data_IF_393920111285
#
_entry.id   IF_393920111285
#
_cell.length_a   1.000
_cell.length_b   1.000
_cell.length_c   1.000
_cell.angle_alpha   90.00
_cell.angle_beta   90.00
_cell.angle_gamma   90.00
#
_symmetry.space_group_name_H-M   'P 1'
#
loop_
_entity.id
_entity.type
_entity.pdbx_description
1 polymer ?
#
# COMPACT_ATOMS: atom_id res chain seq x y z
N UNK A 1 20.79 -16.93 12.91
CA UNK A 1 20.56 -18.61 11.98
C UNK A 1 19.50 -18.17 11.00
N UNK A 2 19.78 -18.77 9.52
CA UNK A 2 18.94 -18.44 8.26
C UNK A 2 17.80 -19.24 8.25
N UNK A 3 17.15 -20.10 9.19
CA UNK A 3 16.45 -20.41 9.38
C UNK A 3 15.25 -19.81 10.19
N UNK A 4 15.65 -18.79 11.00
CA UNK A 4 14.71 -17.62 11.30
C UNK A 4 14.37 -16.54 10.02
N UNK A 5 15.19 -16.24 9.41
CA UNK A 5 15.02 -15.18 8.42
C UNK A 5 13.97 -16.00 7.73
N UNK A 6 13.93 -17.37 7.25
CA UNK A 6 12.92 -17.97 6.57
C UNK A 6 11.73 -18.03 6.64
N UNK A 7 11.04 -18.28 8.42
CA UNK A 7 9.82 -18.35 8.39
C UNK A 7 9.32 -16.62 8.87
N UNK A 8 10.19 -15.35 8.93
CA UNK A 8 9.97 -14.37 8.49
C UNK A 8 9.57 -13.85 6.88
N UNK A 9 10.23 -14.30 5.63
CA UNK A 9 9.84 -14.80 4.94
C UNK A 9 7.92 -14.96 4.57
N UNK A 10 7.62 -15.93 5.25
CA UNK A 10 6.44 -16.41 4.95
C UNK A 10 5.14 -15.85 5.63
N UNK A 11 5.94 -14.96 6.52
CA UNK A 11 4.73 -14.52 7.81
C UNK A 11 4.03 -13.23 6.61
N UNK A 12 5.23 -12.10 5.89
CA UNK A 12 4.48 -11.45 5.01
C UNK A 12 3.34 -11.99 3.85
N UNK A 13 3.38 -13.19 3.13
CA UNK A 13 2.40 -13.62 2.00
C UNK A 13 1.20 -13.76 2.96
N UNK A 14 1.24 -14.66 4.22
CA UNK A 14 0.60 -15.58 5.26
C UNK A 14 -0.35 -13.98 6.14
N UNK A 15 0.06 -13.34 6.38
CA UNK A 15 -0.34 -11.58 6.67
C UNK A 15 -1.55 -11.00 5.45
N UNK A 16 -0.86 -10.89 4.29
CA UNK A 16 -1.59 -10.68 2.89
C UNK A 16 -2.80 -11.41 2.78
N UNK A 17 -2.53 -13.16 3.15
CA UNK A 17 -3.87 -13.57 2.61
C UNK A 17 -4.95 -13.58 3.55
N UNK A 18 -4.50 -12.95 5.27
CA UNK A 18 -5.45 -13.11 6.00
C UNK A 18 -6.00 -11.41 6.33
N UNK A 19 -5.26 -10.42 6.38
CA UNK A 19 -5.73 -9.53 6.13
C UNK A 19 -6.29 -8.65 5.36
N UNK A 20 -6.07 -9.66 3.98
CA UNK A 20 -6.75 -8.78 2.75
C UNK A 20 -8.28 -8.97 2.43
N UNK A 21 -9.14 -10.23 2.58
CA UNK A 21 -10.46 -11.15 3.28
C UNK A 21 -11.36 -10.00 3.88
N UNK A 22 -10.77 -10.30 4.88
CA UNK A 22 -11.04 -8.85 6.05
C UNK A 22 -11.41 -7.84 6.04
N UNK A 23 -9.63 -7.25 5.68
CA UNK A 23 -10.17 -5.86 5.07
C UNK A 23 -11.19 -5.26 3.95
N UNK A 24 -11.16 -6.25 2.67
CA UNK A 24 -12.39 -6.69 1.97
C UNK A 24 -13.96 -6.54 2.05
N UNK A 25 -14.33 -7.49 3.16
CA UNK A 25 -15.24 -7.62 3.96
C UNK A 25 -15.73 -6.60 4.69
N UNK A 26 -14.68 -5.56 5.45
CA UNK A 26 -15.27 -4.72 6.41
C UNK A 26 -15.64 -3.13 5.54
N UNK A 27 -14.35 -2.93 4.42
CA UNK A 27 -14.44 -2.00 3.37
C UNK A 27 -15.96 -2.37 2.95
N UNK A 28 -16.32 -3.08 2.02
CA UNK A 28 -17.25 -3.74 1.21
C UNK A 28 -18.83 -3.28 2.12
N UNK A 29 -18.86 -3.42 3.56
CA UNK A 29 -19.92 -2.99 4.68
C UNK A 29 -20.09 -1.54 4.93
N UNK A 30 -18.88 -0.93 5.53
CA UNK A 30 -18.87 0.53 5.66
C UNK A 30 -19.37 1.48 4.84
N UNK A 31 -19.52 2.49 5.15
CA UNK A 31 -20.23 3.76 4.76
C UNK A 31 -20.47 4.89 5.40
N UNK A 32 -19.37 6.06 5.03
CA UNK A 32 -18.86 7.29 6.05
C UNK A 32 -19.02 8.06 4.98
N UNK A 33 -18.81 9.32 5.31
CA UNK A 33 -18.82 10.52 4.60
C UNK A 33 -18.09 10.85 4.03
N UNK A 34 -16.42 10.22 3.78
CA UNK A 34 -15.68 9.72 2.95
C UNK A 34 -16.01 8.54 1.97
N UNK A 35 -16.61 7.62 1.91
CA UNK A 35 -17.40 7.18 0.72
C UNK A 35 -17.34 5.76 1.91
N UNK A 36 -17.02 4.74 0.75
CA UNK A 36 -16.72 3.26 1.50
C UNK A 36 -15.40 2.58 1.39
N UNK A 37 -14.60 2.80 0.47
CA UNK A 37 -13.27 2.38 0.75
C UNK A 37 -12.58 3.51 0.97
N UNK A 38 -12.39 5.10 0.44
CA UNK A 38 -11.50 6.02 1.06
C UNK A 38 -10.96 5.96 2.33
N UNK A 39 -11.62 5.50 3.58
CA UNK A 39 -11.29 5.38 5.01
C UNK A 39 -10.26 4.34 4.80
N UNK A 40 -10.51 3.13 4.55
CA UNK A 40 -9.77 1.91 4.83
C UNK A 40 -8.50 2.28 3.75
N UNK A 41 -8.27 2.62 3.15
CA UNK A 41 -7.02 3.09 2.16
C UNK A 41 -6.83 4.48 2.99
N UNK A 42 -7.06 5.47 3.54
CA UNK A 42 -6.43 5.94 4.20
C UNK A 42 -5.66 5.79 5.39
N UNK A 43 -6.61 5.07 6.24
CA UNK A 43 -6.25 4.23 7.28
C UNK A 43 -5.10 3.41 7.48
N UNK A 44 -4.67 2.34 6.27
CA UNK A 44 -3.53 1.75 5.58
C UNK A 44 -2.67 2.50 4.95
N UNK A 45 -3.19 3.72 4.13
CA UNK A 45 -1.21 4.66 4.16
C UNK A 45 -1.12 5.37 5.08
N UNK A 46 -2.04 6.08 6.15
CA UNK A 46 -0.52 6.51 7.42
C UNK A 46 0.00 5.69 7.83
N UNK A 47 -0.66 4.22 8.47
CA UNK A 47 0.21 3.09 9.04
C UNK A 47 1.37 2.58 8.54
N UNK A 48 0.95 2.47 6.62
CA UNK A 48 2.44 2.49 6.16
C UNK A 48 3.38 3.62 5.79
N UNK A 49 3.08 5.05 5.79
CA UNK A 49 3.88 5.72 6.26
C UNK A 49 5.03 6.00 7.60
N UNK A 50 3.83 5.67 8.57
CA UNK A 50 4.86 5.79 9.49
C UNK A 50 5.17 4.73 9.77
N UNK A 51 5.26 3.15 9.31
CA UNK A 51 5.76 2.00 9.48
C UNK A 51 7.40 2.56 8.26
N UNK A 52 7.29 3.10 7.22
CA UNK A 52 8.54 3.38 6.47
C UNK A 52 8.99 4.68 7.21
N UNK A 53 8.58 5.59 8.21
CA UNK A 53 9.59 6.81 9.19
C UNK A 53 10.32 5.64 10.12
N UNK A 54 9.65 4.88 10.59
CA UNK A 54 10.42 4.34 11.79
C UNK A 54 11.28 3.18 11.14
N UNK A 55 10.71 2.36 10.21
CA UNK A 55 11.28 1.38 10.27
C UNK A 55 13.29 1.52 9.77
N UNK A 56 13.69 2.88 9.45
CA UNK A 56 15.04 3.12 9.07
C UNK A 56 16.04 3.13 10.04
N UNK A 57 14.87 3.87 11.21
CA UNK A 57 15.36 4.29 12.95
C UNK A 57 15.04 3.39 13.83
N UNK A 58 14.38 1.85 13.28
CA UNK A 58 14.70 0.70 14.42
C UNK A 58 15.43 0.81 15.17
N UNK A 59 16.69 1.12 14.79
CA UNK A 59 18.24 1.61 16.08
C UNK A 59 17.98 1.91 17.13
N UNK A 60 17.12 3.36 17.03
CA UNK A 60 17.00 4.05 17.98
C UNK A 60 16.15 3.61 19.09
N UNK A 61 15.40 2.72 18.60
CA UNK A 61 14.68 2.11 20.40
C UNK A 61 15.33 0.95 20.98
N UNK A 62 16.26 0.88 20.69
CA UNK A 62 17.47 -0.31 21.21
C UNK A 62 18.14 0.93 22.24
N UNK A 63 17.88 0.84 23.46
CA UNK A 63 18.80 1.50 24.43
C UNK A 63 20.40 0.27 24.55
N UNK A 64 21.51 1.01 24.70
CA UNK A 64 22.86 0.55 24.36
C UNK A 64 22.53 -0.28 26.12
N UNK A 65 22.75 -1.59 25.66
CA UNK A 65 22.77 -2.30 27.36
C UNK A 65 21.38 -3.59 27.55
N UNK A 66 20.54 -3.30 26.87
CA UNK A 66 19.10 -4.31 26.88
C UNK A 66 18.86 -5.25 26.02
N UNK A 67 19.95 -5.58 25.51
CA UNK A 67 19.95 -6.64 24.81
C UNK A 67 19.56 -7.86 25.77
N UNK A 68 18.07 -8.40 25.89
CA UNK A 68 17.54 -9.61 25.93
C UNK A 68 17.39 -10.44 24.44
N UNK A 69 17.35 -11.41 24.53
CA UNK A 69 17.25 -12.22 23.66
C UNK A 69 15.87 -12.17 22.69
N UNK A 70 15.40 -11.53 23.48
CA UNK A 70 13.50 -10.96 23.05
C UNK A 70 13.69 -9.77 22.36
N UNK A 71 14.57 -8.46 22.87
CA UNK A 71 14.42 -7.54 21.75
C UNK A 71 15.69 -7.20 21.09
N UNK A 72 16.39 -8.53 20.07
CA UNK A 72 17.12 -8.12 18.94
C UNK A 72 16.74 -7.34 17.98
N UNK A 73 17.75 -6.62 17.40
CA UNK A 73 17.38 -5.54 16.30
C UNK A 73 16.50 -6.03 15.23
N UNK A 74 17.05 -7.80 15.02
CA UNK A 74 16.24 -8.44 13.82
C UNK A 74 15.12 -8.40 14.27
N UNK A 75 14.68 -9.05 15.85
CA UNK A 75 13.22 -8.94 15.61
C UNK A 75 12.38 -7.64 16.17
N UNK A 76 13.13 -6.79 15.81
CA UNK A 76 12.30 -5.37 16.29
C UNK A 76 12.34 -4.57 14.81
N UNK A 77 13.38 -4.77 13.75
CA UNK A 77 13.00 -4.76 12.40
C UNK A 77 12.34 -5.92 11.48
N UNK A 78 12.21 -7.02 11.86
CA UNK A 78 11.59 -8.06 11.64
C UNK A 78 9.72 -8.17 11.75
N UNK A 79 9.52 -7.42 13.41
CA UNK A 79 8.25 -6.74 13.33
C UNK A 79 8.03 -5.15 12.70
N UNK A 80 8.61 -4.51 12.49
CA UNK A 80 8.11 -3.30 11.77
C UNK A 80 7.94 -3.46 10.85
N UNK A 81 8.71 -4.88 9.83
CA UNK A 81 8.66 -5.01 8.13
C UNK A 81 7.28 -5.99 8.64
N UNK A 82 6.76 -6.84 9.65
CA UNK A 82 5.56 -7.19 9.33
C UNK A 82 4.64 -5.90 9.32
N UNK A 83 4.65 -5.15 9.96
CA UNK A 83 3.62 -4.24 10.46
C UNK A 83 2.98 -3.61 9.50
N UNK A 84 4.98 -3.11 8.17
CA UNK A 84 4.41 -2.48 7.19
C UNK A 84 4.09 -2.89 6.05
N UNK A 85 4.08 -4.13 5.52
CA UNK A 85 3.33 -5.09 4.79
C UNK A 85 1.94 -5.51 5.65
N UNK A 86 1.81 -5.55 6.36
CA UNK A 86 0.07 -5.76 6.77
C UNK A 86 -0.32 -4.44 6.27
N UNK A 87 0.16 -3.26 6.41
CA UNK A 87 -0.60 -2.01 6.37
C UNK A 87 -0.76 -1.38 4.80
N UNK A 88 0.26 -2.09 3.85
CA UNK A 88 0.39 -2.15 2.65
C UNK A 88 -0.80 -2.84 2.13
N UNK A 89 -0.77 -4.18 2.72
CA UNK A 89 -2.12 -5.03 2.22
C UNK A 89 -3.69 -3.89 2.36
N UNK A 90 -3.89 -3.72 3.53
CA UNK A 90 -5.01 -2.71 3.90
C UNK A 90 -5.03 -1.59 3.32
N UNK A 91 -3.78 -1.04 2.38
CA UNK A 91 -4.27 0.10 1.91
C UNK A 91 -4.96 -0.45 -0.04
N UNK A 92 -3.45 -1.32 -0.26
CA UNK A 92 -4.22 -2.01 -1.90
C UNK A 92 -5.40 -2.57 -1.86
N UNK A 93 -5.99 -3.55 -1.27
CA UNK A 93 -7.12 -4.07 -1.45
C UNK A 93 -8.47 -3.19 -1.52
N UNK A 94 -8.55 -1.80 -0.96
CA UNK A 94 -9.23 -1.25 -0.91
C UNK A 94 -9.07 -0.32 -2.27
N UNK A 95 -8.03 0.26 -2.44
CA UNK A 95 -7.61 0.88 -3.49
C UNK A 95 -7.86 -0.27 -4.72
N UNK A 96 -7.88 -1.19 -4.84
CA UNK A 96 -8.21 -2.08 -6.44
C UNK A 96 -9.47 -2.37 -6.29
N UNK A 97 -9.79 -2.35 -5.39
CA UNK A 97 -11.60 -2.38 -5.24
C UNK A 97 -12.52 -1.18 -5.80
N UNK A 98 -11.55 0.10 -5.48
CA UNK A 98 -11.96 1.42 -5.90
C UNK A 98 -11.46 1.08 -7.26
N UNK A 99 -10.71 1.28 -7.86
CA UNK A 99 -10.23 0.66 -9.50
C UNK A 99 -11.42 0.09 -9.94
N UNK A 100 -11.85 -0.81 -9.48
CA UNK A 100 -12.61 -1.81 -9.91
C UNK A 100 -14.32 -0.92 -9.96
N UNK A 101 -14.53 -0.48 -9.09
CA UNK A 101 -16.13 0.28 -8.74
C UNK A 101 -16.17 1.37 -9.44
N UNK A 102 -14.87 1.68 -10.34
CA UNK A 102 -15.38 3.43 -10.58
C UNK A 102 -14.75 3.35 -12.64
N UNK A 103 -14.42 1.95 -12.68
CA UNK A 103 -14.78 1.30 -14.42
C UNK A 103 -15.69 0.80 -14.58
N UNK A 104 -16.07 0.51 -15.89
CA UNK A 104 -17.08 -0.13 -16.29
C UNK A 104 -16.32 -1.35 -16.73
N UNK A 105 -17.04 -2.34 -16.66
CA UNK A 105 -16.21 -3.76 -17.14
C UNK A 105 -15.43 -4.09 -18.33
N UNK A 106 -16.08 -3.72 -19.26
CA UNK A 106 -15.37 -3.49 -20.69
C UNK A 106 -14.36 -2.80 -20.47
N UNK A 107 -13.85 -2.24 -19.67
CA UNK A 107 -11.94 -1.51 -19.05
C UNK A 107 -11.82 -1.83 -17.72
N UNK A 108 -11.83 -3.03 -17.32
CA UNK A 108 -11.60 -3.70 -15.95
C UNK A 108 -9.94 -3.87 -16.64
N UNK A 109 -10.10 -4.63 -17.62
CA UNK A 109 -8.29 -5.75 -18.03
C UNK A 109 -7.45 -4.36 -18.27
N UNK A 110 -7.97 -3.21 -18.97
CA UNK A 110 -6.81 -2.23 -19.60
C UNK A 110 -6.86 -1.33 -18.08
N UNK A 111 -7.40 -1.27 -17.10
CA UNK A 111 -7.45 -0.12 -15.89
C UNK A 111 -6.09 -1.03 -15.16
N UNK A 112 -6.49 -2.29 -14.27
CA UNK A 112 -5.80 -3.17 -13.95
C UNK A 112 -4.17 -3.31 -14.54
N UNK A 113 -4.88 -3.29 -16.13
CA UNK A 113 -3.01 -3.04 -16.67
C UNK A 113 -2.16 -1.66 -16.81
N UNK A 114 -2.73 -0.95 -16.41
CA UNK A 114 -2.15 0.11 -16.10
C UNK A 114 -1.60 0.19 -14.63
N UNK A 115 -2.81 -0.17 -14.15
CA UNK A 115 -2.34 -0.10 -12.40
C UNK A 115 -0.94 -1.47 -12.34
N UNK A 116 -0.82 -2.30 -12.90
CA UNK A 116 0.10 -3.53 -12.82
C UNK A 116 1.55 -2.62 -13.45
N UNK A 117 1.40 -1.94 -14.65
CA UNK A 117 2.50 -1.38 -15.20
C UNK A 117 2.93 0.12 -13.88
N UNK A 118 2.14 0.69 -13.89
CA UNK A 118 2.57 1.51 -12.51
C UNK A 118 3.44 1.27 -11.57
N UNK A 119 2.45 0.14 -11.07
CA UNK A 119 3.34 -0.72 -9.76
C UNK A 119 5.11 -1.21 -10.31
N UNK A 120 4.70 -1.56 -11.67
CA UNK A 120 6.49 -1.94 -12.04
C UNK A 120 7.64 -0.98 -11.77
N UNK A 121 7.22 0.22 -12.47
CA UNK A 121 7.57 1.56 -13.08
C UNK A 121 7.92 1.90 -11.41
N UNK A 122 7.17 1.89 -10.20
CA UNK A 122 7.44 2.35 -8.72
C UNK A 122 8.23 1.58 -8.75
N UNK A 123 8.43 0.43 -8.41
CA UNK A 123 9.20 -0.74 -7.95
C UNK A 123 10.71 -0.46 -8.64
N UNK A 124 10.56 -0.22 -9.81
CA UNK A 124 12.52 0.22 -10.77
C UNK A 124 12.70 1.50 -9.81
N UNK A 125 11.73 2.71 -9.65
CA UNK A 125 12.03 3.90 -9.29
C UNK A 125 12.10 3.70 -7.64
N UNK A 126 11.78 3.05 -7.30
CA UNK A 126 12.24 2.76 -5.37
C UNK A 126 13.28 1.89 -5.38
N UNK A 127 13.82 1.62 -5.62
CA UNK A 127 15.10 0.55 -5.86
C UNK A 127 15.95 1.59 -6.66
N UNK A 128 16.07 2.06 -7.07
CA UNK A 128 16.63 3.28 -7.26
C UNK A 128 17.26 4.22 -6.61
N UNK A 129 15.77 4.79 -5.77
CA UNK A 129 15.95 5.94 -4.77
C UNK A 129 17.56 6.06 -3.98
N UNK A 130 17.70 5.11 -3.46
CA UNK A 130 18.72 4.91 -2.77
C UNK A 130 20.03 5.57 -3.16
N UNK A 131 20.07 4.96 -4.13
CA UNK A 131 21.33 5.59 -5.35
C UNK A 131 21.38 6.74 -5.76
N UNK A 132 20.12 7.52 -6.02
CA UNK A 132 19.92 8.81 -6.42
C UNK A 132 20.00 9.82 -5.47
N UNK A 133 19.77 9.64 -3.85
CA UNK A 133 20.00 10.09 -2.79
C UNK A 133 21.18 9.97 -2.50
N UNK A 134 22.25 9.32 -3.28
CA UNK A 134 23.37 9.46 -2.85
C UNK A 134 23.94 10.31 -3.55
N UNK A 135 24.00 9.49 -5.53
CA UNK A 135 24.30 10.54 -6.15
C UNK A 135 24.06 12.02 -6.37
N UNK A 136 22.97 12.53 -6.74
CA UNK A 136 22.49 13.94 -6.46
C UNK A 136 22.53 15.02 -5.31
N UNK A 137 21.90 13.99 -3.92
CA UNK A 137 22.53 14.39 -3.12
C UNK A 137 23.37 14.41 -2.04
N UNK A 138 24.37 14.00 -2.41
CA UNK A 138 25.45 13.67 -2.04
C UNK A 138 25.50 12.93 -0.37
N UNK A 139 24.05 12.33 0.03
CA UNK A 139 23.87 11.84 0.80
C UNK A 139 25.24 10.23 1.10
N UNK A 140 25.32 10.03 2.51
CA UNK A 140 26.45 9.00 2.45
C UNK A 140 25.22 7.97 2.06
N UNK A 141 26.13 6.83 1.39
CA UNK A 141 26.20 5.24 1.48
C UNK A 141 26.55 4.42 2.61
N UNK A 142 26.62 4.54 3.39
CA UNK A 142 27.76 3.99 4.07
C UNK A 142 27.30 4.71 5.76
N UNK A 143 27.40 3.46 6.61
CA UNK A 143 26.54 3.48 8.17
C UNK A 143 27.52 3.12 9.35
N UNK A 144 27.37 3.59 10.04
CA UNK A 144 28.18 3.04 11.32
C UNK A 144 27.24 1.96 11.84
N UNK A 145 28.16 0.76 12.60
CA UNK A 145 27.82 -0.42 13.01
C UNK A 145 26.23 -0.06 14.07
N UNK A 146 25.32 -0.74 13.61
CA UNK A 146 23.86 -1.00 14.10
C UNK A 146 23.01 0.60 13.84
N UNK A 147 23.45 1.24 12.76
CA UNK A 147 22.64 2.71 12.20
C UNK A 147 22.12 2.01 10.36
N UNK A 148 21.36 2.93 9.96
CA UNK A 148 21.15 2.43 8.44
C UNK A 148 21.59 3.63 8.05
N UNK A 149 21.83 3.46 6.73
CA UNK A 149 22.44 4.87 5.71
C UNK A 149 22.06 5.57 5.51
N UNK A 150 22.25 7.19 5.36
CA UNK A 150 21.39 8.45 5.25
C UNK A 150 20.64 8.10 3.67
N UNK A 151 21.04 7.53 3.23
CA UNK A 151 20.60 7.47 1.31
C UNK A 151 19.77 6.20 1.46
N UNK A 152 19.66 5.62 2.59
CA UNK A 152 18.17 4.69 2.60
C UNK A 152 17.46 5.07 3.37
N UNK A 153 17.38 5.84 4.68
CA UNK A 153 16.64 6.64 5.80
C UNK A 153 15.71 7.80 4.98
N UNK A 154 16.87 8.91 4.14
CA UNK A 154 15.92 9.57 2.91
C UNK A 154 15.40 8.83 1.99
N UNK A 155 15.72 8.06 1.14
CA UNK A 155 14.84 7.24 0.21
C UNK A 155 13.10 6.69 0.94
N UNK A 156 13.44 6.21 1.94
CA UNK A 156 12.58 5.83 3.06
C UNK A 156 11.39 7.07 3.09
N UNK A 157 11.97 7.79 3.84
CA UNK A 157 11.18 9.20 3.82
C UNK A 157 10.46 10.18 2.73
N UNK A 158 11.21 9.92 1.56
CA UNK A 158 10.27 10.57 0.08
C UNK A 158 9.75 9.17 0.00
N UNK A 159 9.97 7.66 -0.44
CA UNK A 159 8.95 7.13 -0.13
C UNK A 159 7.39 6.92 0.33
N UNK A 160 7.57 7.32 1.95
CA UNK A 160 6.36 7.52 2.53
C UNK A 160 5.97 9.10 2.59
N UNK A 161 6.42 10.30 1.89
CA UNK A 161 6.01 11.67 1.89
C UNK A 161 4.94 11.54 0.34
N UNK A 162 5.68 10.49 -0.97
CA UNK A 162 4.78 10.41 -1.97
C UNK A 162 3.85 9.49 -1.74
N UNK A 163 3.70 8.28 -0.70
CA UNK A 163 2.99 7.78 -0.90
C UNK A 163 1.87 8.48 -0.32
N UNK A 164 2.11 9.20 1.01
CA UNK A 164 0.83 9.94 1.71
C UNK A 164 0.47 11.45 0.69
N UNK A 165 1.27 12.13 -0.11
CA UNK A 165 0.45 13.15 -0.74
C UNK A 165 -0.29 11.75 -2.60
N UNK A 166 0.33 11.32 -2.73
CA UNK A 166 -0.25 10.58 -3.23
C UNK A 166 -1.67 10.29 -3.19
N UNK A 167 -1.93 9.45 -1.79
CA UNK A 167 -3.28 8.88 -1.44
C UNK A 167 -4.09 10.48 -0.72
N UNK A 168 -3.82 11.02 -0.37
CA UNK A 168 -4.33 12.08 -0.09
C UNK A 168 -4.89 12.65 -1.22
N UNK A 169 -4.43 13.14 -2.24
CA UNK A 169 -4.87 13.64 -3.86
C UNK A 169 -5.83 12.56 -4.52
N UNK A 170 -5.31 11.47 -4.45
CA UNK A 170 -6.50 10.51 -4.37
C UNK A 170 -7.92 10.53 -4.10
N UNK A 171 -8.02 10.66 -2.72
CA UNK A 171 -8.88 11.24 -1.93
C UNK A 171 -9.76 11.79 -2.28
N UNK A 172 -9.40 13.12 -1.95
CA UNK A 172 -9.51 14.30 -2.21
C UNK A 172 -10.09 14.48 -3.92
N UNK A 173 -9.47 14.18 -4.90
CA UNK A 173 -10.01 14.25 -6.29
C UNK A 173 -10.50 13.29 -6.65
N UNK A 174 -10.90 12.08 -6.14
CA UNK A 174 -11.92 10.90 -6.34
C UNK A 174 -13.28 10.90 -5.87
N UNK A 175 -14.34 10.65 -6.40
CA UNK A 175 -15.50 10.70 -5.85
C UNK A 175 -16.19 9.68 -5.99
N UNK A 176 -16.59 8.78 -4.80
CA UNK A 176 -17.15 7.60 -4.46
C UNK A 176 -18.51 7.35 -5.02
N UNK A 177 -19.34 6.88 -5.56
CA UNK A 177 -20.61 6.92 -6.05
C UNK A 177 -21.61 6.21 -4.55
N UNK A 178 -22.29 6.11 -4.33
CA UNK A 178 -23.19 5.47 -3.06
C UNK A 178 -23.53 4.19 -4.61
N UNK A 179 -24.13 3.24 -3.14
CA UNK A 179 -25.10 2.12 -3.65
C UNK A 179 -25.54 1.87 -4.17
N UNK A 180 -26.53 3.21 -3.87
CA UNK A 180 -27.98 3.68 -4.60
C UNK A 180 -27.46 3.93 -6.12
N UNK A 181 -26.26 5.00 -5.81
CA UNK A 181 -26.07 5.25 -7.39
C UNK A 181 -26.01 4.14 -8.32
N UNK A 182 -24.91 3.52 -7.83
CA UNK A 182 -23.95 2.29 -8.60
C UNK A 182 -25.12 0.92 -9.28
N UNK A 183 -26.11 0.62 -8.06
CA UNK A 183 -27.27 0.15 -8.34
C UNK A 183 -28.12 0.71 -9.49
N UNK A 184 -28.69 2.14 -9.89
CA UNK A 184 -28.97 2.94 -11.00
C UNK A 184 -28.09 2.90 -12.25
N UNK A 185 -26.76 2.97 -12.08
CA UNK A 185 -25.77 2.74 -13.29
C UNK A 185 -26.27 1.29 -13.59
N UNK A 186 -25.94 0.30 -12.81
CA UNK A 186 -26.01 -0.86 -13.11
C UNK A 186 -27.25 -1.12 -13.89
N UNK A 187 -28.71 -0.84 -13.77
CA UNK A 187 -29.74 -1.36 -14.10
C UNK A 187 -30.02 -0.43 -15.46
N UNK A 188 -29.60 0.81 -15.23
CA UNK A 188 -29.15 1.60 -16.49
C UNK A 188 -28.23 1.18 -17.80
N UNK A 189 -27.19 0.82 -17.59
CA UNK A 189 -26.38 -0.22 -18.27
C UNK A 189 -26.91 -1.52 -19.12
N UNK A 190 -28.05 -2.09 -18.03
CA UNK A 190 -28.66 -3.23 -18.83
C UNK A 190 -29.51 -2.71 -19.79
N UNK A 191 -30.25 -1.81 -19.32
CA UNK A 191 -31.60 -1.29 -20.72
C UNK A 191 -30.77 -0.68 -21.79
N UNK A 192 -29.43 -0.22 -21.50
CA UNK A 192 -28.94 0.37 -22.93
C UNK A 192 -28.50 -1.22 -23.56
N UNK A 193 -27.89 -1.73 -23.20
CA UNK A 193 -27.31 -3.33 -23.90
C UNK A 193 -28.33 -3.87 -24.50
N UNK A 194 -29.53 -4.22 -23.66
CA UNK A 194 -30.98 -4.80 -24.04
C UNK A 194 -31.81 -4.02 -25.44
N UNK A 195 -31.01 -2.66 -25.31
CA UNK A 195 -31.94 -1.79 -26.22
C UNK A 195 -31.04 -1.80 -27.77
N UNK A 196 -29.70 -2.20 -27.52
CA UNK A 196 -28.81 -2.38 -28.46
C UNK A 196 -28.71 -3.74 -28.80
N UNK A 197 -29.01 -4.52 -28.39
CA UNK A 197 -29.63 -5.94 -29.14
C UNK A 197 -30.42 -6.19 -29.47
N UNK A 198 -31.55 -5.77 -29.40
CA UNK A 198 -33.22 -5.21 -30.23
C UNK A 198 -32.89 -4.98 -31.51
N UNK A 199 -31.86 -3.80 -31.40
CA UNK A 199 -32.32 -2.55 -32.71
C UNK A 199 -31.10 -2.99 -33.66
N UNK A 200 -30.30 -4.77 -33.35
CA UNK A 200 -29.51 -5.34 -34.12
C UNK A 200 -30.11 -6.88 -34.66
N UNK A 201 -31.29 -6.85 -34.39
CA UNK A 201 -31.67 -8.74 -34.41
C UNK A 201 -33.24 -7.70 -35.40
#
# INVERSE_FOLDING_TARGET
>A
DVEQLSLFWLAAPLTGMIIQPIIGHYSDQTWCRLGRRRPFFLVGAIFTTIALILMPNAGLFLSPGTETAILSPVLIGAGMLMIMDASINVTMEPFRALVGDMLPDEQHTTGFSIQTFLIGIGAVVGSLLPSIMNKVFGLSNTAVAGEVADNVKFAFYAGAAILLASVLWTIFKTKEYSPEEMAEFRLSGGEVIEKRRDSNG
#
